data_IF_212202912266
#
_entry.id   IF_212202912266
#
_cell.length_a   1.000
_cell.length_b   1.000
_cell.length_c   1.000
_cell.angle_alpha   90.00
_cell.angle_beta   90.00
_cell.angle_gamma   90.00
#
_symmetry.space_group_name_H-M   'P 1'
#
loop_
_entity.id
_entity.type
_entity.pdbx_description
1 polymer ?
#
# COMPACT_ATOMS: atom_id res chain seq x y z
N UNK A 1 23.81 -25.12 4.31
CA UNK A 1 24.55 -24.12 4.48
C UNK A 1 24.80 -23.24 5.46
N UNK A 2 25.88 -22.49 5.86
CA UNK A 2 25.89 -21.67 6.48
C UNK A 2 26.10 -19.93 5.99
N UNK A 3 25.48 -19.21 6.39
CA UNK A 3 25.21 -17.79 6.43
C UNK A 3 26.70 -17.20 7.21
N UNK A 4 27.63 -16.46 6.57
CA UNK A 4 28.97 -16.41 7.30
C UNK A 4 29.51 -14.42 7.09
N UNK A 5 29.09 -13.61 7.72
CA UNK A 5 28.70 -12.18 8.14
C UNK A 5 30.00 -11.79 8.94
N UNK A 6 31.22 -11.16 8.64
CA UNK A 6 32.14 -10.74 9.24
C UNK A 6 32.13 -9.45 9.50
N UNK A 7 31.18 -8.69 10.32
CA UNK A 7 30.82 -7.17 10.77
C UNK A 7 30.27 -6.79 11.84
N UNK A 8 31.52 -6.30 12.72
CA UNK A 8 31.41 -6.01 13.59
C UNK A 8 29.64 -5.30 14.49
N UNK A 9 29.56 -4.27 13.75
CA UNK A 9 27.77 -4.34 14.16
C UNK A 9 27.09 -5.16 14.01
N UNK A 10 27.26 -6.39 12.66
CA UNK A 10 25.95 -7.15 13.02
C UNK A 10 26.47 -8.31 14.25
N UNK A 11 27.44 -8.45 14.52
CA UNK A 11 27.53 -9.00 15.70
C UNK A 11 27.12 -8.58 17.03
N UNK A 12 27.43 -7.07 16.98
CA UNK A 12 26.98 -6.18 17.89
C UNK A 12 25.50 -6.17 18.16
N UNK A 13 24.52 -6.01 17.35
CA UNK A 13 23.23 -6.26 16.98
C UNK A 13 22.58 -7.36 17.64
N UNK A 14 22.97 -8.52 16.61
CA UNK A 14 22.68 -9.71 17.04
C UNK A 14 22.91 -10.21 18.72
N UNK A 15 24.36 -9.65 19.25
CA UNK A 15 24.14 -9.66 20.64
C UNK A 15 23.36 -8.97 21.60
N UNK A 16 22.95 -8.01 21.50
CA UNK A 16 22.24 -6.97 21.49
C UNK A 16 20.15 -7.52 21.54
N UNK A 17 20.42 -7.87 20.79
CA UNK A 17 18.93 -8.64 20.36
C UNK A 17 18.67 -9.85 20.91
N UNK A 18 19.44 -10.87 21.13
CA UNK A 18 20.16 -12.00 21.66
C UNK A 18 19.56 -11.62 23.24
N UNK A 19 20.35 -11.09 23.85
CA UNK A 19 19.99 -11.10 24.94
C UNK A 19 18.80 -10.22 25.62
N UNK A 20 18.15 -9.03 24.61
CA UNK A 20 16.67 -8.75 24.98
C UNK A 20 15.62 -9.86 24.95
N UNK A 21 15.93 -10.80 23.93
CA UNK A 21 15.24 -11.75 23.69
C UNK A 21 14.88 -12.84 24.39
N UNK A 22 16.09 -13.17 25.06
CA UNK A 22 16.14 -14.40 25.88
C UNK A 22 16.37 -15.65 25.01
N UNK A 23 17.03 -15.23 23.63
CA UNK A 23 17.34 -16.03 22.63
C UNK A 23 19.20 -16.44 22.22
N UNK A 24 19.19 -17.93 21.48
CA UNK A 24 20.81 -17.22 21.22
C UNK A 24 20.65 -16.27 19.79
N UNK A 25 22.46 -15.67 19.28
CA UNK A 25 22.53 -14.86 18.82
C UNK A 25 21.67 -15.32 17.41
N UNK A 26 22.12 -16.72 17.06
CA UNK A 26 21.06 -17.44 15.82
C UNK A 26 19.86 -17.54 15.57
N UNK A 27 19.20 -17.71 16.68
CA UNK A 27 17.63 -17.59 16.94
C UNK A 27 17.03 -16.47 16.30
N UNK A 28 17.49 -15.20 17.51
CA UNK A 28 17.85 -14.11 17.44
C UNK A 28 17.23 -13.31 16.24
N UNK A 29 18.53 -13.73 15.33
CA UNK A 29 18.50 -13.42 14.20
C UNK A 29 17.53 -13.80 12.71
N UNK A 30 17.56 -15.21 13.16
CA UNK A 30 16.69 -15.92 12.13
C UNK A 30 15.01 -15.19 12.36
N UNK A 31 14.53 -14.93 13.42
CA UNK A 31 13.56 -15.08 13.78
C UNK A 31 13.54 -12.85 13.29
N UNK A 32 14.44 -12.41 13.46
CA UNK A 32 14.62 -10.50 13.16
C UNK A 32 14.21 -10.79 11.21
N UNK A 33 15.24 -11.96 10.76
CA UNK A 33 15.18 -12.01 9.09
C UNK A 33 13.57 -12.64 9.18
N UNK A 34 12.84 -13.75 9.67
CA UNK A 34 11.63 -14.02 9.01
C UNK A 34 10.69 -12.62 9.24
N UNK A 35 10.76 -11.84 10.38
CA UNK A 35 9.90 -10.53 10.64
C UNK A 35 9.59 -9.75 9.24
N UNK A 36 11.24 -9.42 9.16
CA UNK A 36 11.65 -8.32 8.28
C UNK A 36 10.84 -9.03 6.86
N UNK A 37 11.27 -10.60 6.37
CA UNK A 37 10.85 -10.72 5.21
C UNK A 37 9.30 -11.30 5.32
N UNK A 38 8.49 -11.33 6.00
CA UNK A 38 6.92 -10.86 6.24
C UNK A 38 6.44 -9.89 5.89
N UNK A 39 7.22 -9.08 6.70
CA UNK A 39 6.61 -7.47 6.94
C UNK A 39 6.43 -7.30 5.12
N UNK A 40 8.19 -7.20 4.22
CA UNK A 40 8.22 -7.29 2.79
C UNK A 40 7.31 -7.90 1.98
N UNK A 41 6.89 -9.31 2.65
CA UNK A 41 6.19 -9.88 1.57
C UNK A 41 4.56 -9.42 1.59
N UNK A 42 4.25 -8.48 2.63
CA UNK A 42 2.73 -8.25 3.01
C UNK A 42 2.62 -6.57 2.01
N UNK A 43 3.93 -5.81 2.33
CA UNK A 43 3.85 -4.66 2.04
C UNK A 43 3.56 -4.96 -0.04
N UNK A 44 4.50 -6.19 -0.38
CA UNK A 44 4.27 -6.53 -1.87
C UNK A 44 2.98 -6.95 -2.49
N UNK A 45 2.35 -8.12 -1.49
CA UNK A 45 1.49 -8.39 -1.79
C UNK A 45 0.02 -7.47 -1.62
N UNK A 46 0.14 -6.67 -0.78
CA UNK A 46 -1.00 -5.74 0.02
C UNK A 46 -0.68 -4.34 -1.28
N UNK A 47 0.07 -3.98 -1.73
CA UNK A 47 0.53 -2.87 -2.50
C UNK A 47 0.04 -3.35 -4.03
N UNK A 48 0.43 -4.42 -4.17
CA UNK A 48 0.56 -5.10 -5.59
C UNK A 48 -0.81 -5.23 -5.60
N UNK A 49 -1.77 -5.80 -5.55
CA UNK A 49 -3.09 -6.83 -5.53
C UNK A 49 -3.98 -5.87 -5.12
N UNK A 50 -4.15 -5.11 -3.76
CA UNK A 50 -4.64 -4.16 -3.35
C UNK A 50 -5.17 -3.09 -4.67
N UNK A 51 -3.96 -2.27 -5.55
CA UNK A 51 -3.88 -1.74 -6.23
C UNK A 51 -4.56 -1.73 -7.34
N UNK A 52 -5.14 -3.49 -7.98
CA UNK A 52 -5.34 -3.69 -8.54
C UNK A 52 -6.58 -4.16 -8.69
N UNK A 53 -7.16 -4.38 -7.21
CA UNK A 53 -8.63 -4.89 -7.26
C UNK A 53 -9.09 -3.52 -7.17
N UNK A 54 -8.42 -2.38 -6.46
CA UNK A 54 -8.89 -1.13 -6.35
C UNK A 54 -8.93 -0.29 -7.99
N UNK A 55 -8.50 -1.21 -8.87
CA UNK A 55 -8.23 -0.27 -10.30
C UNK A 55 -9.61 -0.80 -11.12
N UNK A 56 -9.94 -2.13 -10.68
CA UNK A 56 -10.75 -2.71 -11.30
C UNK A 56 -12.44 -2.19 -10.70
N UNK A 57 -12.07 -2.08 -9.41
CA UNK A 57 -13.54 -1.73 -8.95
C UNK A 57 -13.73 -0.03 -9.75
N UNK A 58 -12.98 0.67 -9.37
CA UNK A 58 -13.05 2.19 -10.13
C UNK A 58 -13.40 1.81 -11.48
N UNK A 59 -12.84 1.23 -12.26
CA UNK A 59 -13.76 0.89 -13.81
C UNK A 59 -14.57 0.04 -13.93
N UNK A 60 -14.99 -0.39 -13.07
CA UNK A 60 -16.10 -1.13 -12.75
C UNK A 60 -17.99 0.02 -12.95
N UNK A 61 -17.18 0.87 -11.49
CA UNK A 61 -17.75 2.09 -11.18
C UNK A 61 -18.46 3.16 -12.87
N UNK A 62 -16.86 3.08 -13.26
CA UNK A 62 -17.13 4.52 -14.06
C UNK A 62 -17.84 3.65 -15.30
N UNK A 63 -18.03 2.59 -15.60
CA UNK A 63 -18.39 1.59 -16.92
C UNK A 63 -19.97 2.01 -16.46
N UNK A 64 -20.09 1.35 -15.35
CA UNK A 64 -21.50 1.47 -14.99
C UNK A 64 -22.14 2.53 -14.49
N UNK A 65 -21.80 4.03 -14.85
CA UNK A 65 -21.95 5.48 -14.78
C UNK A 65 -22.14 5.70 -16.11
N UNK A 66 -21.54 5.34 -17.14
CA UNK A 66 -21.52 5.60 -18.44
C UNK A 66 -22.72 4.77 -19.38
N UNK A 67 -23.02 3.82 -18.84
CA UNK A 67 -23.66 3.26 -19.25
C UNK A 67 -25.60 3.60 -18.98
N UNK A 68 -25.37 4.48 -18.00
CA UNK A 68 -26.50 5.17 -17.98
C UNK A 68 -26.68 6.49 -19.16
N UNK A 69 -28.27 6.12 -19.27
CA UNK A 69 -29.63 7.23 -20.17
C UNK A 69 -29.14 8.83 -19.80
N UNK A 70 -28.87 9.26 -20.61
CA UNK A 70 -28.66 10.79 -20.57
C UNK A 70 -29.91 11.80 -19.83
N UNK A 71 -30.44 11.82 -18.97
CA UNK A 71 -31.67 12.64 -18.93
C UNK A 71 -31.38 13.99 -19.01
N UNK A 72 -30.51 14.53 -18.39
CA UNK A 72 -30.68 16.00 -18.55
C UNK A 72 -29.39 16.10 -19.28
N UNK A 73 -29.76 16.89 -20.45
CA UNK A 73 -28.67 17.13 -21.82
C UNK A 73 -28.08 18.57 -21.49
N UNK A 74 -28.54 19.61 -20.71
CA UNK A 74 -27.75 20.59 -19.88
C UNK A 74 -26.43 20.71 -20.34
N UNK A 75 -25.02 21.57 -20.23
CA UNK A 75 -24.05 21.70 -19.93
C UNK A 75 -23.80 21.87 -18.42
N UNK A 76 -22.66 21.54 -18.04
CA UNK A 76 -22.24 21.84 -16.88
C UNK A 76 -22.70 23.01 -16.24
N UNK A 77 -22.16 24.45 -16.70
CA UNK A 77 -22.75 25.47 -16.63
C UNK A 77 -24.38 25.91 -16.91
N UNK A 78 -24.98 25.35 -17.64
CA UNK A 78 -26.49 25.67 -17.48
C UNK A 78 -27.05 24.70 -16.21
N UNK A 79 -26.69 23.62 -15.96
CA UNK A 79 -26.94 22.77 -14.78
C UNK A 79 -26.38 23.68 -13.22
N UNK A 80 -25.30 24.03 -13.08
CA UNK A 80 -24.43 25.28 -12.46
C UNK A 80 -25.28 26.70 -12.10
N UNK A 81 -26.09 26.99 -13.06
CA UNK A 81 -26.83 27.82 -13.25
C UNK A 81 -26.16 29.27 -12.74
N UNK A 82 -25.14 29.62 -13.05
CA UNK A 82 -24.10 30.99 -12.51
C UNK A 82 -24.05 30.94 -14.11
N UNK A 83 -23.35 32.53 -13.76
CA UNK A 83 -22.55 33.25 -14.76
C UNK A 83 -20.96 33.04 -14.52
N UNK A 84 -20.72 33.75 -15.48
CA UNK A 84 -18.95 33.96 -15.27
C UNK A 84 -18.73 34.90 -14.05
N UNK A 85 -19.05 35.22 -13.38
CA UNK A 85 -19.10 36.39 -12.24
C UNK A 85 -19.07 35.04 -11.20
N UNK A 86 -20.08 34.12 -11.37
CA UNK A 86 -20.72 33.47 -9.74
C UNK A 86 -21.91 33.72 -9.57
N UNK A 87 -22.74 34.34 -10.13
CA UNK A 87 -23.86 35.27 -9.61
C UNK A 87 -24.62 34.39 -10.48
N UNK A 88 -25.92 34.15 -9.79
CA UNK A 88 -27.58 33.34 -10.21
C UNK A 88 -27.64 34.08 -11.76
N UNK A 89 -27.84 33.16 -12.27
CA UNK A 89 -28.96 33.55 -13.85
C UNK A 89 -29.91 32.67 -14.06
#
# INVERSE_FOLDING_TARGET
MALNIRHPEANRLAAELAALSGQTKTDAVIQALKERLETLKRQQEDGGQARRRRLERLEAIALRAAARPQRDPRCAEEILGYDSSGLPS
#
